data_IF_129085377745
#
_entry.id   IF_129085377745
#
_cell.length_a   1.000
_cell.length_b   1.000
_cell.length_c   1.000
_cell.angle_alpha   90.00
_cell.angle_beta   90.00
_cell.angle_gamma   90.00
#
_symmetry.space_group_name_H-M   'P 1'
#
loop_
_entity.id
_entity.type
_entity.pdbx_description
1 polymer ?
#
# COMPACT_ATOMS: atom_id res chain seq x y z
N UNK A 1 -15.80 -21.94 21.44
CA UNK A 1 -14.73 -21.05 21.42
C UNK A 1 -14.72 -20.30 19.83
N UNK A 2 -14.66 -19.11 20.12
CA UNK A 2 -15.08 -17.97 18.61
C UNK A 2 -13.58 -17.48 19.21
N UNK A 3 -12.90 -17.07 17.85
CA UNK A 3 -11.53 -16.22 17.50
C UNK A 3 -12.69 -14.91 17.29
N UNK A 4 -12.92 -13.96 17.70
CA UNK A 4 -12.90 -12.65 17.02
C UNK A 4 -12.29 -12.02 17.10
N UNK A 5 -11.60 -11.86 15.51
CA UNK A 5 -10.71 -11.03 15.29
C UNK A 5 -11.17 -9.77 15.06
N UNK A 6 -11.00 -9.01 16.54
CA UNK A 6 -11.26 -6.93 16.39
C UNK A 6 -10.00 -6.96 15.92
N UNK A 7 -9.41 -6.09 14.78
CA UNK A 7 -8.53 -5.35 14.93
C UNK A 7 -8.67 -4.20 15.80
N UNK A 8 -7.86 -3.91 16.70
CA UNK A 8 -7.26 -3.23 17.66
C UNK A 8 -6.37 -2.18 16.95
N UNK A 9 -6.61 -0.84 17.28
CA UNK A 9 -6.04 0.24 16.85
C UNK A 9 -4.71 0.08 17.09
N UNK A 10 -3.56 0.22 16.55
CA UNK A 10 -2.18 0.11 16.46
C UNK A 10 -1.27 1.13 17.52
N UNK A 11 -1.90 1.78 18.16
CA UNK A 11 -1.24 2.54 18.67
C UNK A 11 -1.41 1.96 20.28
N UNK A 12 -2.48 0.95 20.18
CA UNK A 12 -2.14 -0.19 21.63
C UNK A 12 -1.10 -1.31 21.23
N UNK A 13 -0.74 -1.50 20.07
CA UNK A 13 0.65 -2.26 20.10
C UNK A 13 1.66 -1.65 20.21
N UNK A 14 1.82 -0.52 20.20
CA UNK A 14 3.15 0.38 19.94
C UNK A 14 3.05 1.29 21.32
N UNK A 15 1.82 1.48 22.09
CA UNK A 15 2.05 1.05 23.96
C UNK A 15 2.77 0.00 24.15
N UNK A 16 2.42 -1.32 23.94
CA UNK A 16 2.92 -2.66 24.07
C UNK A 16 4.10 -2.44 24.22
N UNK A 17 4.98 -1.96 23.05
CA UNK A 17 6.36 -1.78 22.63
C UNK A 17 6.92 -0.37 23.59
N UNK A 18 6.23 0.52 23.73
CA UNK A 18 7.42 1.60 24.75
C UNK A 18 7.30 1.16 26.16
N UNK A 19 6.24 0.31 26.96
CA UNK A 19 5.81 -0.64 27.78
C UNK A 19 6.81 -1.51 28.01
N UNK A 20 6.85 -2.15 27.18
CA UNK A 20 7.87 -3.33 27.46
C UNK A 20 9.02 -3.20 27.27
N UNK A 21 9.82 -2.30 27.01
CA UNK A 21 10.82 -1.72 26.90
C UNK A 21 11.17 -0.64 27.89
N UNK A 22 10.38 -0.17 28.63
CA UNK A 22 10.56 1.05 29.79
C UNK A 22 10.79 0.28 31.04
N UNK A 23 10.05 -1.06 31.10
CA UNK A 23 9.48 -2.25 31.95
C UNK A 23 10.83 -3.08 31.99
N UNK A 24 11.85 -2.98 31.65
CA UNK A 24 13.04 -3.91 32.04
C UNK A 24 13.13 -5.16 32.50
N UNK A 25 12.32 -6.29 32.18
CA UNK A 25 11.73 -7.87 33.09
C UNK A 25 12.09 -7.47 34.61
N UNK A 26 11.44 -7.04 35.04
CA UNK A 26 11.00 -7.43 36.26
C UNK A 26 10.16 -7.47 37.19
N UNK A 27 8.89 -8.07 37.45
CA UNK A 27 7.97 -8.46 38.32
C UNK A 27 8.08 -7.65 39.88
N UNK A 28 6.89 -6.72 40.37
CA UNK A 28 7.24 -6.16 41.44
C UNK A 28 6.15 -5.15 41.40
N UNK A 29 4.66 -5.66 42.18
CA UNK A 29 3.81 -4.33 42.03
C UNK A 29 3.76 -2.89 42.37
N UNK A 30 3.59 -2.27 42.57
CA UNK A 30 2.83 -1.08 42.73
C UNK A 30 1.74 -0.44 41.42
N UNK A 31 0.49 0.01 42.37
CA UNK A 31 -0.61 -0.25 41.31
C UNK A 31 -0.37 1.25 40.83
N UNK A 32 -0.84 0.78 38.69
CA UNK A 32 -0.70 1.63 37.59
C UNK A 32 -2.13 1.96 37.69
N UNK A 33 -1.47 3.56 36.73
CA UNK A 33 -2.57 4.90 36.73
C UNK A 33 -3.80 3.80 35.69
N UNK A 34 -4.93 3.63 36.48
CA UNK A 34 -6.12 3.02 35.45
C UNK A 34 -5.82 3.65 33.97
N UNK A 35 -7.09 2.93 32.88
CA UNK A 35 -6.89 3.43 31.32
C UNK A 35 -7.79 3.89 31.37
N UNK A 36 -8.48 4.16 32.13
CA UNK A 36 -9.41 5.37 32.29
C UNK A 36 -8.76 6.76 32.11
N UNK A 37 -7.61 6.79 32.82
CA UNK A 37 -7.34 8.40 33.05
C UNK A 37 -6.41 8.63 31.43
N UNK A 38 -6.42 7.73 30.45
CA UNK A 38 -6.06 7.94 29.63
C UNK A 38 -6.63 8.71 28.32
N UNK A 39 -8.11 8.76 28.88
CA UNK A 39 -9.31 9.61 27.91
C UNK A 39 -9.79 10.80 28.69
N UNK A 40 -9.51 11.77 29.67
CA UNK A 40 -9.60 12.69 30.11
C UNK A 40 -8.78 13.95 29.74
N UNK A 41 -8.89 14.80 28.70
CA UNK A 41 -8.56 15.43 27.98
C UNK A 41 -7.92 17.36 28.92
N UNK A 42 -8.12 16.56 30.51
CA UNK A 42 -7.82 17.50 31.36
C UNK A 42 -6.77 16.58 32.39
N UNK A 43 -5.43 17.05 31.92
CA UNK A 43 -4.31 16.40 32.74
C UNK A 43 -4.48 16.95 34.03
N UNK A 44 -4.27 15.95 35.19
CA UNK A 44 -4.14 16.92 36.86
C UNK A 44 -3.12 17.64 36.52
N UNK A 45 -2.99 18.47 37.48
CA UNK A 45 -1.78 19.39 38.10
C UNK A 45 -0.23 18.53 38.33
N UNK A 46 0.60 19.12 37.39
CA UNK A 46 1.64 18.51 37.45
C UNK A 46 2.66 18.22 38.73
N UNK A 47 2.43 16.90 38.79
CA UNK A 47 3.61 16.59 40.05
C UNK A 47 4.09 14.90 40.06
N UNK A 48 5.27 15.30 39.99
CA UNK A 48 6.33 14.34 40.09
C UNK A 48 6.20 12.83 40.49
N UNK A 49 5.19 12.30 41.75
CA UNK A 49 4.57 11.66 42.26
C UNK A 49 3.56 10.87 41.19
N UNK A 50 3.04 11.58 40.07
CA UNK A 50 2.34 10.79 38.93
C UNK A 50 3.64 9.70 38.46
N UNK A 51 4.60 9.89 38.63
CA UNK A 51 5.76 9.37 37.12
C UNK A 51 7.15 9.07 38.43
N UNK A 52 7.05 9.18 39.52
CA UNK A 52 8.61 8.61 40.09
C UNK A 52 8.70 8.91 41.37
N UNK A 53 8.73 7.51 41.80
CA UNK A 53 9.53 8.36 43.32
C UNK A 53 10.19 9.48 43.73
N UNK A 54 11.07 9.67 45.17
CA UNK A 54 11.28 10.90 45.61
C UNK A 54 13.36 10.83 45.05
N UNK A 55 13.36 9.62 44.57
CA UNK A 55 14.73 9.65 44.55
C UNK A 55 14.87 9.44 42.51
N UNK A 56 13.83 9.76 41.96
CA UNK A 56 13.88 10.47 40.17
C UNK A 56 13.15 8.83 39.63
N UNK A 57 13.33 7.18 40.48
CA UNK A 57 12.82 6.58 39.70
C UNK A 57 11.57 6.24 39.44
N UNK A 58 11.05 5.67 37.77
CA UNK A 58 9.65 5.30 37.47
C UNK A 58 9.26 4.81 38.76
N UNK A 59 7.58 4.85 38.61
CA UNK A 59 6.91 4.28 39.80
C UNK A 59 5.27 4.21 38.98
N UNK A 60 5.35 2.73 38.59
CA UNK A 60 4.77 1.73 37.93
C UNK A 60 4.86 1.86 36.76
N UNK A 61 4.14 0.70 35.76
CA UNK A 61 4.31 0.12 35.10
C UNK A 61 3.80 0.75 33.78
N UNK A 62 3.06 2.18 33.91
CA UNK A 62 2.76 2.71 32.75
C UNK A 62 3.17 4.10 32.77
N UNK A 63 3.88 4.58 33.64
CA UNK A 63 4.59 5.97 34.82
C UNK A 63 5.09 6.99 33.31
N UNK A 64 6.03 6.36 32.88
CA UNK A 64 6.92 6.90 31.16
C UNK A 64 6.37 6.92 30.42
N UNK A 65 5.38 5.84 30.02
CA UNK A 65 3.93 6.05 28.68
C UNK A 65 3.18 7.24 28.93
N UNK A 66 2.74 7.12 29.88
CA UNK A 66 2.00 8.42 30.57
C UNK A 66 2.68 9.60 30.51
N UNK A 67 3.81 9.93 31.18
CA UNK A 67 4.85 11.21 31.25
C UNK A 67 5.24 11.29 29.63
N UNK A 68 5.02 10.39 28.56
CA UNK A 68 5.19 10.82 27.03
C UNK A 68 4.42 11.43 26.77
N UNK A 69 2.88 10.97 26.74
CA UNK A 69 1.68 11.80 26.54
C UNK A 69 1.46 12.70 27.18
N UNK A 70 1.76 13.02 28.14
CA UNK A 70 1.56 14.46 28.67
C UNK A 70 2.44 15.47 28.43
N UNK A 71 2.19 16.72 27.22
CA UNK A 71 2.99 17.00 26.28
C UNK A 71 3.55 18.07 27.28
N UNK A 72 3.06 18.66 28.32
CA UNK A 72 3.03 20.24 29.09
C UNK A 72 3.91 19.32 30.43
N UNK A 73 3.91 17.90 30.88
CA UNK A 73 4.35 17.76 32.12
C UNK A 73 5.96 17.00 31.61
N UNK A 74 5.79 16.24 30.31
CA UNK A 74 7.11 16.28 29.40
C UNK A 74 8.38 17.30 29.32
N UNK A 75 7.58 17.70 29.18
CA UNK A 75 8.31 19.61 29.21
C UNK A 75 8.71 20.06 30.50
N UNK A 76 7.82 20.10 31.21
CA UNK A 76 8.25 20.20 32.83
C UNK A 76 9.55 19.90 33.35
N UNK A 77 9.24 18.26 33.19
CA UNK A 77 10.32 17.47 33.75
C UNK A 77 11.56 17.85 33.03
N UNK A 78 11.72 17.82 31.76
CA UNK A 78 12.79 18.43 30.83
C UNK A 78 13.50 19.31 31.42
N UNK A 79 12.72 20.50 31.45
CA UNK A 79 13.00 21.74 31.87
C UNK A 79 13.61 22.08 33.54
N UNK A 80 13.25 21.21 34.64
CA UNK A 80 13.71 21.22 35.52
C UNK A 80 15.10 19.98 35.81
N UNK A 81 15.55 19.55 34.86
CA UNK A 81 16.34 18.53 34.34
C UNK A 81 17.73 19.73 33.97
N UNK A 82 17.24 20.17 33.31
CA UNK A 82 17.84 21.06 32.73
C UNK A 82 18.47 22.58 33.88
N UNK A 83 17.70 22.86 34.42
CA UNK A 83 18.09 23.46 35.52
C UNK A 83 18.54 22.72 36.51
N UNK A 84 18.35 21.77 36.83
CA UNK A 84 20.05 20.79 37.77
C UNK A 84 18.73 19.86 38.89
N UNK A 85 17.90 20.09 38.91
CA UNK A 85 16.86 19.47 39.60
C UNK A 85 17.12 17.75 39.52
N UNK A 86 17.84 17.07 40.28
CA UNK A 86 18.31 15.75 40.42
C UNK A 86 17.33 14.53 40.39
N UNK A 87 16.12 14.78 41.11
CA UNK A 87 14.52 13.55 40.77
C UNK A 87 14.72 14.23 39.25
N UNK A 88 14.55 15.09 38.52
CA UNK A 88 14.14 15.19 37.06
C UNK A 88 14.99 14.28 36.44
N UNK A 89 16.32 14.75 36.40
CA UNK A 89 17.58 14.41 35.74
C UNK A 89 17.26 12.89 35.05
N UNK A 90 17.30 12.41 37.03
CA UNK A 90 17.24 10.67 36.63
C UNK A 90 15.80 10.23 36.24
N UNK A 91 14.77 10.70 36.16
CA UNK A 91 13.33 10.77 35.25
C UNK A 91 13.62 10.61 34.23
N UNK A 92 14.42 11.44 33.50
CA UNK A 92 14.79 11.92 32.01
C UNK A 92 15.70 10.94 31.67
N UNK A 93 16.90 10.79 32.20
CA UNK A 93 17.84 9.41 32.00
C UNK A 93 17.10 8.20 31.70
N UNK A 94 16.15 7.96 32.34
CA UNK A 94 15.44 6.33 32.18
C UNK A 94 14.36 6.79 31.16
N UNK A 95 14.11 7.62 31.41
CA UNK A 95 13.33 7.66 29.99
C UNK A 95 14.00 7.70 28.59
N UNK A 96 14.84 8.36 28.61
CA UNK A 96 15.93 8.78 27.34
C UNK A 96 17.07 7.16 27.25
N UNK A 97 16.95 6.81 27.47
CA UNK A 97 17.27 4.75 27.71
C UNK A 97 16.45 4.20 27.09
N UNK A 98 15.37 4.25 27.44
CA UNK A 98 13.49 3.02 26.83
C UNK A 98 13.56 3.67 26.23
N UNK A 99 13.48 5.14 25.93
CA UNK A 99 13.08 5.81 24.47
C UNK A 99 14.32 5.45 23.18
N UNK A 100 15.42 5.28 23.83
CA UNK A 100 16.51 4.64 22.38
C UNK A 100 16.48 3.15 21.87
N UNK A 101 16.27 2.55 22.89
CA UNK A 101 16.15 0.88 23.39
C UNK A 101 14.96 0.70 22.39
N UNK A 102 13.74 1.70 22.57
CA UNK A 102 12.39 1.67 21.79
C UNK A 102 12.66 1.50 20.09
N UNK A 103 13.51 2.40 20.10
CA UNK A 103 13.98 2.53 18.76
C UNK A 103 14.57 1.31 18.11
N UNK A 104 15.45 0.60 18.88
CA UNK A 104 16.31 -0.41 18.63
C UNK A 104 14.42 -1.55 18.11
N UNK A 105 13.90 -1.94 18.86
CA UNK A 105 12.65 -2.75 19.27
C UNK A 105 12.41 -2.19 17.60
N UNK A 106 11.27 -1.49 17.49
CA UNK A 106 10.90 -0.78 16.67
C UNK A 106 11.42 -1.26 14.68
N UNK A 107 12.65 -1.28 14.60
CA UNK A 107 13.72 -1.39 13.90
C UNK A 107 13.73 -2.57 13.55
N UNK A 108 13.91 -3.78 15.21
CA UNK A 108 13.34 -5.44 14.85
C UNK A 108 12.32 -5.58 14.40
N UNK A 109 11.18 -5.15 14.70
CA UNK A 109 9.78 -5.52 14.57
C UNK A 109 9.68 -4.83 12.53
N UNK A 110 9.98 -3.70 12.17
CA UNK A 110 9.57 -2.85 11.25
C UNK A 110 10.45 -3.54 10.11
N UNK A 111 11.82 -3.90 10.36
CA UNK A 111 13.00 -4.98 9.77
C UNK A 111 12.60 -5.83 9.45
N UNK A 112 12.77 -6.65 10.60
CA UNK A 112 12.37 -8.29 10.66
C UNK A 112 11.60 -9.30 10.22
N UNK A 113 11.85 -10.27 9.92
CA UNK A 113 11.12 -11.27 9.25
C UNK A 113 9.64 -11.50 9.46
N UNK A 114 9.14 -11.17 10.39
CA UNK A 114 7.55 -10.67 10.96
C UNK A 114 6.67 -10.41 10.72
N UNK A 115 7.13 -8.95 9.62
CA UNK A 115 6.85 -8.09 8.82
C UNK A 115 6.49 -8.57 7.46
N UNK A 116 7.81 -8.84 7.17
CA UNK A 116 7.37 -9.39 5.58
C UNK A 116 6.79 -10.08 5.35
N UNK A 117 6.77 -11.63 6.31
CA UNK A 117 5.39 -12.40 5.79
C UNK A 117 3.91 -12.10 5.94
N UNK A 118 3.39 -11.21 6.62
CA UNK A 118 2.13 -10.97 7.01
C UNK A 118 1.31 -9.58 5.84
N UNK A 119 0.30 -9.60 5.35
CA UNK A 119 0.18 -8.18 4.71
C UNK A 119 -0.86 -6.85 5.08
N UNK A 120 -0.27 -7.15 6.53
CA UNK A 120 -0.98 -6.07 7.51
C UNK A 120 0.18 -4.97 8.12
N UNK A 121 1.00 -5.50 8.12
CA UNK A 121 2.24 -4.82 8.93
C UNK A 121 2.84 -4.00 8.27
N UNK A 122 2.34 -2.55 7.59
CA UNK A 122 3.11 -1.44 7.29
C UNK A 122 2.98 -0.76 8.67
N UNK A 123 3.93 -0.11 8.69
CA UNK A 123 4.48 0.79 9.69
C UNK A 123 3.93 2.05 9.19
N UNK A 124 2.63 2.31 10.02
CA UNK A 124 2.58 3.92 9.44
C UNK A 124 3.08 5.18 10.43
N UNK A 125 4.07 5.34 9.82
CA UNK A 125 4.87 6.27 10.05
C UNK A 125 4.64 7.69 10.41
N UNK A 126 2.91 7.85 10.03
CA UNK A 126 2.29 9.11 10.45
C UNK A 126 2.00 9.55 12.04
N UNK A 127 2.02 7.61 12.36
CA UNK A 127 1.05 7.86 13.43
C UNK A 127 2.35 7.91 15.10
N UNK A 128 3.62 8.20 15.20
CA UNK A 128 4.52 8.03 15.44
C UNK A 128 4.64 9.48 16.36
N UNK A 129 4.56 10.33 15.13
CA UNK A 129 4.31 11.90 16.02
C UNK A 129 3.14 11.68 16.95
N UNK A 130 2.04 10.55 17.26
CA UNK A 130 0.98 10.24 18.26
C UNK A 130 2.00 9.84 19.65
N UNK A 131 2.81 8.69 19.25
CA UNK A 131 3.50 8.86 20.27
C UNK A 131 4.36 9.34 21.59
N UNK A 132 5.03 10.50 21.07
CA UNK A 132 5.90 11.41 21.55
C UNK A 132 4.49 13.00 21.08
N UNK A 133 3.76 13.28 21.68
CA UNK A 133 2.88 13.99 21.29
C UNK A 133 3.28 15.61 21.56
N UNK A 134 4.63 15.55 22.37
CA UNK A 134 5.04 17.09 22.45
C UNK A 134 5.55 17.74 21.80
N UNK A 135 5.26 18.89 21.02
CA UNK A 135 5.98 19.75 20.18
C UNK A 135 7.45 20.22 20.81
N UNK A 136 7.71 20.61 21.97
CA UNK A 136 8.79 21.32 22.95
C UNK A 136 10.15 20.64 22.65
N UNK A 137 11.24 21.20 23.72
CA UNK A 137 12.59 20.51 23.46
C UNK A 137 12.79 19.11 23.98
N UNK A 138 12.06 18.48 25.09
CA UNK A 138 11.66 17.11 25.61
C UNK A 138 11.42 16.46 24.83
N UNK A 139 10.42 16.65 23.93
CA UNK A 139 9.01 15.73 23.51
C UNK A 139 10.74 15.86 21.72
N UNK A 140 11.63 16.67 21.38
CA UNK A 140 12.56 17.15 20.12
C UNK A 140 13.72 16.04 20.48
N UNK A 141 13.86 15.79 21.95
CA UNK A 141 14.95 14.96 22.18
C UNK A 141 15.05 13.83 22.47
N UNK A 142 13.58 12.98 22.80
CA UNK A 142 13.09 11.72 22.80
C UNK A 142 12.51 11.41 21.82
N UNK A 143 11.98 12.04 20.61
CA UNK A 143 11.88 11.63 18.99
C UNK A 143 13.18 11.73 18.45
N UNK A 144 14.50 12.13 18.70
CA UNK A 144 15.93 12.29 18.59
C UNK A 144 16.36 10.47 19.03
N UNK A 145 15.93 10.70 19.82
CA UNK A 145 16.80 9.04 20.58
C UNK A 145 16.08 8.26 20.47
N UNK A 146 14.56 7.72 19.66
CA UNK A 146 13.97 6.98 18.97
C UNK A 146 14.37 6.64 17.85
N UNK A 147 14.56 7.77 16.80
CA UNK A 147 15.41 7.66 15.44
C UNK A 147 16.73 7.44 15.44
N UNK A 148 17.71 7.65 16.22
CA UNK A 148 18.93 7.47 16.62
C UNK A 148 18.94 5.76 17.03
N UNK A 149 18.09 5.40 17.75
CA UNK A 149 18.11 3.26 18.08
C UNK A 149 17.43 3.02 16.95
N UNK A 150 16.38 3.51 16.00
CA UNK A 150 16.05 3.09 14.68
C UNK A 150 17.54 2.61 13.84
N UNK A 151 17.69 4.16 13.66
CA UNK A 151 18.79 3.74 12.73
C UNK A 151 19.97 3.21 12.91
N UNK A 152 21.04 3.10 13.97
CA UNK A 152 21.63 2.03 14.22
C UNK A 152 21.26 0.45 14.17
N UNK A 153 20.00 0.22 14.83
CA UNK A 153 19.99 -1.41 14.42
C UNK A 153 19.35 -1.68 12.59
N UNK A 154 19.17 -0.61 12.23
CA UNK A 154 18.92 -0.51 10.65
C UNK A 154 20.28 -0.60 9.95
N UNK A 155 20.94 0.05 10.07
CA UNK A 155 22.24 -0.32 10.00
C UNK A 155 23.14 -1.60 10.13
N UNK A 156 22.77 -2.21 11.56
CA UNK A 156 23.79 -3.69 11.79
C UNK A 156 22.52 -4.34 10.73
N UNK A 157 21.34 -4.85 10.66
CA UNK A 157 20.80 -5.29 9.63
C UNK A 157 20.85 -4.97 8.13
N UNK A 158 21.87 -4.47 7.69
CA UNK A 158 22.13 -4.48 6.34
C UNK A 158 21.04 -3.25 5.48
N UNK A 159 19.95 -2.82 6.14
CA UNK A 159 19.07 -1.91 5.53
C UNK A 159 19.54 -0.72 4.50
N UNK A 160 18.84 -1.04 3.04
CA UNK A 160 19.67 -0.07 2.25
C UNK A 160 19.18 1.57 3.51
N UNK A 161 19.96 2.54 2.64
CA UNK A 161 19.81 4.33 3.60
C UNK A 161 18.43 4.17 2.91
N UNK A 162 17.58 4.32 1.95
CA UNK A 162 16.62 5.04 1.42
C UNK A 162 15.44 4.44 2.22
N UNK A 163 15.57 3.94 3.12
CA UNK A 163 14.35 2.92 4.21
C UNK A 163 14.60 3.94 5.68
N UNK A 164 16.32 3.67 6.11
CA UNK A 164 16.32 4.68 7.02
C UNK A 164 16.02 5.76 6.95
N UNK A 165 16.64 6.78 6.00
CA UNK A 165 15.83 8.05 5.46
C UNK A 165 14.48 8.42 5.77
N UNK A 166 13.89 7.75 4.82
CA UNK A 166 12.13 7.97 4.76
C UNK A 166 11.62 7.41 6.87
N UNK A 167 12.30 6.79 7.31
CA UNK A 167 11.87 6.39 9.21
C UNK A 167 12.45 7.16 9.68
N UNK A 168 13.45 8.38 9.54
CA UNK A 168 14.03 9.19 10.24
C UNK A 168 13.53 10.31 10.12
N UNK A 169 13.41 10.92 8.86
CA UNK A 169 12.11 11.87 8.05
C UNK A 169 11.19 11.83 8.60
N UNK A 170 10.34 10.63 9.34
CA UNK A 170 9.00 11.04 9.67
C UNK A 170 8.78 11.27 10.93
N UNK A 171 10.02 10.18 11.63
CA UNK A 171 10.61 10.43 13.63
C UNK A 171 10.68 11.61 13.85
N UNK A 172 11.07 12.73 13.20
CA UNK A 172 12.21 14.01 12.84
C UNK A 172 11.39 15.21 12.46
N UNK A 173 10.18 14.93 11.34
CA UNK A 173 9.62 16.22 10.96
C UNK A 173 8.22 16.63 12.13
N UNK A 174 8.09 16.44 13.58
CA UNK A 174 7.15 16.56 14.44
C UNK A 174 7.91 18.16 15.56
N UNK A 175 9.31 18.26 15.23
CA UNK A 175 10.30 19.07 15.63
C UNK A 175 10.96 19.99 15.25
N UNK A 176 10.68 20.00 13.91
CA UNK A 176 11.40 20.94 13.14
C UNK A 176 11.62 22.07 12.71
N UNK A 177 10.03 22.35 12.73
CA UNK A 177 9.13 23.58 12.60
C UNK A 177 9.55 24.58 13.74
N UNK A 178 9.37 24.45 14.97
CA UNK A 178 9.65 25.86 15.91
C UNK A 178 10.90 25.86 16.49
N UNK A 179 12.12 25.37 16.87
CA UNK A 179 13.29 25.61 16.93
C UNK A 179 13.81 26.68 16.69
N UNK A 180 13.56 27.37 15.61
CA UNK A 180 14.01 28.84 14.77
C UNK A 180 13.81 29.92 16.21
N UNK A 181 12.82 29.83 16.68
CA UNK A 181 12.63 31.18 17.76
C UNK A 181 13.11 31.44 19.00
N UNK A 182 13.72 30.27 19.56
CA UNK A 182 14.28 30.31 20.60
C UNK A 182 15.76 30.64 20.84
N UNK A 183 16.62 31.59 21.12
CA UNK A 183 17.74 32.19 21.21
C UNK A 183 19.48 31.94 20.52
N UNK A 184 19.85 32.88 21.05
CA UNK A 184 21.31 33.24 20.46
C UNK A 184 22.28 31.64 20.23
N UNK A 185 22.46 31.53 18.93
CA UNK A 185 23.24 29.83 18.82
C UNK A 185 23.89 30.19 18.25
N UNK A 186 25.21 29.43 18.43
CA UNK A 186 26.64 29.91 17.69
C UNK A 186 26.34 30.01 16.02
N UNK A 187 27.09 30.28 15.10
CA UNK A 187 27.30 30.31 13.72
C UNK A 187 26.84 28.97 12.98
N UNK A 188 27.55 27.67 13.71
CA UNK A 188 27.32 26.20 13.81
C UNK A 188 26.57 25.98 13.48
N UNK A 189 25.61 26.23 15.09
CA UNK A 189 24.09 25.61 14.80
C UNK A 189 23.29 26.65 13.81
N UNK A 190 23.39 27.80 13.67
CA UNK A 190 22.47 28.29 12.51
C UNK A 190 22.64 27.62 11.24
N UNK A 191 23.75 27.24 10.89
CA UNK A 191 24.08 26.15 9.23
C UNK A 191 23.36 25.38 9.53
N UNK A 192 24.03 23.95 11.18
CA UNK A 192 23.03 23.03 11.28
C UNK A 192 21.56 23.14 10.97
N UNK A 193 20.87 24.51 11.33
CA UNK A 193 19.64 24.12 11.11
C UNK A 193 18.95 25.01 10.05
N UNK A 194 19.78 25.44 9.50
CA UNK A 194 19.29 26.43 8.22
C UNK A 194 19.02 24.47 6.88
N UNK A 195 20.35 23.89 7.25
CA UNK A 195 20.18 22.93 6.64
C UNK A 195 18.98 21.60 7.48
N UNK A 196 18.88 21.67 8.57
CA UNK A 196 17.65 20.42 8.78
C UNK A 196 16.49 21.06 8.09
N UNK A 197 16.45 22.32 8.58
CA UNK A 197 15.12 23.18 7.66
C UNK A 197 14.94 23.10 6.55
N UNK A 198 15.82 23.00 5.59
CA UNK A 198 15.93 22.64 3.78
C UNK A 198 15.78 21.04 3.93
N UNK A 199 16.47 20.02 4.63
CA UNK A 199 15.93 18.71 5.08
C UNK A 199 14.27 17.98 4.96
N UNK A 200 14.09 19.14 5.86
CA UNK A 200 12.53 18.65 6.21
C UNK A 200 11.75 19.38 5.52
N UNK A 201 12.05 20.78 4.39
CA UNK A 201 11.18 21.02 3.06
C UNK A 201 11.34 19.85 2.37
N UNK A 202 12.48 19.58 1.97
CA UNK A 202 12.06 18.43 1.00
C UNK A 202 11.82 17.14 0.97
N UNK A 203 11.95 17.08 2.68
CA UNK A 203 11.40 15.51 3.38
C UNK A 203 9.46 16.17 3.02
N UNK A 204 9.14 17.11 3.30
CA UNK A 204 7.24 17.29 3.49
C UNK A 204 7.10 17.64 1.72
N UNK A 205 8.14 18.16 0.57
CA UNK A 205 7.69 17.91 -0.35
C UNK A 205 7.97 16.83 -1.26
N UNK A 206 8.84 15.69 -0.68
CA UNK A 206 8.54 14.54 -1.55
C UNK A 206 7.19 13.19 -0.72
N UNK A 207 7.09 13.60 0.52
CA UNK A 207 5.77 13.12 1.59
C UNK A 207 4.41 13.49 0.51
N UNK A 208 4.56 14.90 0.04
CA UNK A 208 3.33 15.37 -1.00
C UNK A 208 3.28 14.21 -1.82
N UNK A 209 4.79 14.64 -2.70
CA UNK A 209 4.67 13.84 -3.91
C UNK A 209 4.45 12.71 -3.86
N UNK A 210 5.10 11.97 -3.15
CA UNK A 210 4.71 10.49 -2.64
C UNK A 210 3.16 10.13 -2.45
N UNK A 211 2.51 10.69 -1.49
CA UNK A 211 1.10 11.13 -1.41
C UNK A 211 0.09 10.92 -2.86
N UNK A 212 0.65 11.99 -3.27
CA UNK A 212 -0.17 12.66 -5.01
C UNK A 212 -0.26 11.55 -5.99
N UNK A 213 1.24 10.78 -5.91
CA UNK A 213 1.56 9.52 -6.85
C UNK A 213 0.53 8.19 -6.23
N UNK A 214 0.55 7.65 -4.76
CA UNK A 214 -0.19 6.87 -3.95
C UNK A 214 -2.14 7.10 -4.56
N UNK A 215 -2.59 8.46 -4.57
CA UNK A 215 -4.00 8.79 -4.74
C UNK A 215 -4.21 8.55 -6.20
N UNK A 216 -3.17 9.36 -7.31
CA UNK A 216 -2.99 8.64 -8.59
C UNK A 216 -2.85 7.28 -9.05
N UNK A 217 -2.39 6.56 -8.29
CA UNK A 217 -2.29 5.18 -8.44
C UNK A 217 -3.61 4.34 -8.61
N UNK A 218 -4.39 4.91 -7.00
CA UNK A 218 -5.67 4.28 -6.29
C UNK A 218 -6.65 4.39 -7.48
N UNK A 219 -6.41 5.61 -8.24
CA UNK A 219 -7.50 6.60 -9.17
C UNK A 219 -7.75 5.68 -10.49
N UNK A 220 -6.20 5.35 -11.03
CA UNK A 220 -6.19 4.66 -11.90
C UNK A 220 -6.37 3.03 -12.18
N UNK A 221 -5.79 2.68 -10.58
CA UNK A 221 -6.56 1.06 -10.95
C UNK A 221 -8.19 1.07 -10.19
N UNK A 222 -8.94 1.94 -9.73
CA UNK A 222 -10.37 2.10 -10.11
C UNK A 222 -10.78 2.04 -11.56
N UNK A 223 -10.25 2.95 -12.48
CA UNK A 223 -10.38 3.20 -13.74
C UNK A 223 -10.27 1.89 -14.19
N UNK A 224 -9.13 0.84 -14.13
CA UNK A 224 -8.81 -0.29 -14.92
C UNK A 224 -9.81 -1.13 -14.23
N UNK A 225 -10.20 -1.05 -13.12
CA UNK A 225 -11.64 -2.00 -12.93
C UNK A 225 -12.59 -1.59 -14.05
N UNK A 226 -12.97 -0.62 -13.76
CA UNK A 226 -14.20 -0.01 -14.37
C UNK A 226 -14.19 -0.41 -15.51
N UNK A 227 -12.62 -0.55 -16.30
CA UNK A 227 -13.07 -0.69 -17.95
C UNK A 227 -12.65 -2.58 -17.97
N UNK A 228 -12.04 -2.84 -17.00
CA UNK A 228 -12.40 -4.80 -16.56
C UNK A 228 -13.81 -5.27 -16.68
N UNK A 229 -14.55 -4.65 -15.47
CA UNK A 229 -15.67 -4.90 -15.48
C UNK A 229 -16.60 -4.79 -16.85
N UNK A 230 -16.26 -3.44 -17.30
CA UNK A 230 -16.78 -3.08 -19.05
C UNK A 230 -16.57 -4.34 -19.82
N UNK A 231 -15.18 -4.93 -19.62
CA UNK A 231 -15.07 -5.50 -20.90
C UNK A 231 -15.29 -7.11 -20.66
N UNK A 232 -15.73 -7.68 -19.52
CA UNK A 232 -16.30 -8.30 -18.88
C UNK A 232 -17.66 -8.40 -19.38
N UNK A 233 -18.42 -7.32 -19.09
CA UNK A 233 -19.38 -7.39 -19.23
C UNK A 233 -20.03 -7.74 -20.83
N UNK A 234 -19.13 -6.70 -21.31
CA UNK A 234 -19.36 -6.81 -23.39
C UNK A 234 -19.43 -8.56 -23.78
N UNK A 235 -18.87 -9.29 -22.83
CA UNK A 235 -18.32 -10.54 -23.05
C UNK A 235 -19.20 -11.74 -22.23
N UNK A 236 -19.87 -11.15 -21.40
CA UNK A 236 -20.32 -12.13 -20.57
C UNK A 236 -21.74 -12.71 -21.15
N UNK A 237 -22.27 -14.27 -21.10
CA UNK A 237 -23.18 -14.94 -21.63
C UNK A 237 -24.01 -15.31 -20.82
N UNK A 238 -24.23 -15.05 -19.56
CA UNK A 238 -24.94 -15.47 -18.08
C UNK A 238 -26.63 -15.32 -18.57
N UNK A 239 -26.89 -15.52 -17.94
CA UNK A 239 -28.55 -15.39 -17.95
C UNK A 239 -28.97 -14.08 -17.71
N UNK A 240 -29.63 -13.28 -18.32
CA UNK A 240 -30.50 -11.97 -18.33
C UNK A 240 -31.68 -11.29 -18.10
N UNK A 241 -32.24 -10.80 -17.33
CA UNK A 241 -33.33 -10.17 -17.09
C UNK A 241 -33.81 -9.35 -18.70
N UNK A 242 -35.12 -9.22 -18.16
CA UNK A 242 -35.72 -8.62 -19.91
C UNK A 242 -35.36 -7.72 -20.36
N UNK A 243 -35.49 -7.18 -21.43
CA UNK A 243 -35.27 -5.80 -21.97
C UNK A 243 -36.63 -4.70 -21.89
N UNK A 244 -37.34 -5.60 -21.43
CA UNK A 244 -39.26 -4.30 -20.86
C UNK A 244 -38.76 -3.93 -20.18
N UNK A 245 -38.46 -2.16 -20.22
CA UNK A 245 -38.22 -1.30 -18.93
C UNK A 245 -39.56 -1.36 -18.19
N UNK A 246 -40.51 -1.84 -18.27
CA UNK A 246 -41.97 -1.77 -17.31
C UNK A 246 -41.65 -2.90 -16.27
N UNK A 247 -41.48 -4.25 -17.21
CA UNK A 247 -41.07 -5.35 -16.71
C UNK A 247 -40.14 -4.99 -15.69
N UNK A 248 -38.53 -4.78 -15.97
CA UNK A 248 -37.86 -4.35 -15.14
C UNK A 248 -37.66 -3.60 -13.74
N UNK A 249 -38.60 -2.36 -14.16
CA UNK A 249 -38.87 -1.46 -13.22
C UNK A 249 -39.89 -2.56 -11.84
N UNK A 250 -41.11 -3.52 -12.45
CA UNK A 250 -41.30 -4.30 -11.72
C UNK A 250 -40.89 -5.34 -10.64
N UNK A 251 -40.07 -5.58 -11.35
CA UNK A 251 -38.73 -6.77 -10.71
C UNK A 251 -37.46 -6.13 -10.66
N UNK A 252 -37.78 -4.88 -10.01
CA UNK A 252 -36.55 -3.88 -9.74
C UNK A 252 -35.99 -4.62 -7.74
N UNK A 253 -34.58 -4.49 -7.83
CA UNK A 253 -34.11 -5.29 -6.41
C UNK A 253 -33.63 -4.34 -5.76
N UNK A 254 -34.31 -4.76 -4.07
CA UNK A 254 -33.81 -3.79 -3.63
C UNK A 254 -32.65 -4.13 -2.36
N UNK A 255 -32.06 -3.20 -2.10
CA UNK A 255 -31.20 -3.29 -0.45
C UNK A 255 -31.88 -4.19 0.73
N UNK A 256 -33.68 -3.78 0.85
CA UNK A 256 -34.16 -4.32 2.09
C UNK A 256 -34.79 -5.66 1.40
N UNK A 257 -35.10 -5.76 0.44
CA UNK A 257 -35.55 -7.59 -0.07
C UNK A 257 -34.37 -8.15 -0.54
N UNK A 258 -33.25 -9.07 0.00
CA UNK A 258 -32.60 -9.98 -0.80
C UNK A 258 -33.28 -11.48 -0.95
N UNK A 259 -32.35 -11.64 -1.92
CA UNK A 259 -32.51 -13.22 -2.56
C UNK A 259 -33.09 -14.52 -1.52
N UNK A 260 -33.72 -15.37 -1.97
CA UNK A 260 -33.71 -16.37 -0.90
C UNK A 260 -32.71 -17.17 -0.82
N UNK A 261 -31.98 -16.94 0.64
CA UNK A 261 -30.82 -17.76 0.58
C UNK A 261 -29.63 -16.75 0.94
N UNK A 262 -29.78 -15.49 0.63
CA UNK A 262 -28.56 -14.15 0.88
C UNK A 262 -28.79 -13.53 2.28
N UNK A 263 -27.84 -13.46 2.49
CA UNK A 263 -28.10 -12.39 3.65
C UNK A 263 -27.97 -10.82 4.10
N UNK A 264 -28.75 -10.69 4.69
CA UNK A 264 -29.27 -8.94 4.45
C UNK A 264 -27.94 -7.81 4.04
N UNK A 265 -27.27 -7.98 4.66
CA UNK A 265 -25.80 -7.44 5.13
C UNK A 265 -25.05 -8.23 3.77
N UNK A 266 -25.42 -8.91 3.22
CA UNK A 266 -23.96 -9.67 2.05
C UNK A 266 -23.56 -8.82 1.02
N UNK A 267 -21.97 -8.51 1.05
CA UNK A 267 -21.60 -7.22 0.27
C UNK A 267 -21.71 -7.14 -1.27
N UNK A 268 -22.05 -8.60 -1.46
CA UNK A 268 -22.33 -8.86 -3.12
C UNK A 268 -23.92 -8.36 -3.54
N UNK A 269 -24.64 -8.28 -2.91
CA UNK A 269 -26.20 -7.78 -3.21
C UNK A 269 -26.19 -6.32 -3.33
N UNK A 270 -25.20 -5.35 -2.46
CA UNK A 270 -25.17 -4.32 -2.48
C UNK A 270 -24.80 -3.55 -3.89
N UNK A 271 -23.80 -4.65 -4.40
CA UNK A 271 -23.00 -4.06 -5.69
C UNK A 271 -23.95 -4.67 -6.83
N UNK A 272 -24.91 -5.74 -6.85
CA UNK A 272 -25.95 -6.32 -7.67
C UNK A 272 -26.73 -5.11 -7.43
N UNK A 273 -27.46 -4.78 -6.72
CA UNK A 273 -28.21 -3.59 -6.66
C UNK A 273 -27.80 -2.33 -7.43
N UNK A 274 -26.67 -2.08 -7.06
CA UNK A 274 -25.91 -1.00 -7.89
C UNK A 274 -25.53 -1.31 -9.39
N UNK A 275 -25.55 -2.04 -9.64
CA UNK A 275 -24.86 -2.79 -11.25
C UNK A 275 -26.62 -2.90 -12.12
N UNK A 276 -27.54 -3.40 -11.45
CA UNK A 276 -28.62 -3.38 -11.49
C UNK A 276 -29.38 -2.32 -12.16
N UNK A 277 -29.64 -1.14 -10.78
CA UNK A 277 -29.15 0.62 -11.28
C UNK A 277 -28.81 0.93 -12.31
N UNK A 278 -27.64 0.79 -12.68
CA UNK A 278 -26.88 1.39 -13.79
C UNK A 278 -27.04 0.66 -15.13
N UNK A 279 -27.45 0.10 -15.16
CA UNK A 279 -27.68 -0.92 -16.43
C UNK A 279 -29.20 -0.77 -17.05
N UNK A 280 -30.36 -0.61 -15.52
CA UNK A 280 -31.83 0.31 -16.03
C UNK A 280 -31.77 1.38 -16.54
N UNK A 281 -30.68 2.53 -15.88
CA UNK A 281 -30.47 3.92 -16.45
C UNK A 281 -29.65 4.07 -17.69
N UNK A 282 -28.80 3.32 -18.11
CA UNK A 282 -28.36 2.74 -19.66
C UNK A 282 -29.45 2.37 -20.63
N UNK A 283 -30.16 1.40 -20.04
CA UNK A 283 -31.34 1.17 -21.24
C UNK A 283 -32.83 2.01 -21.08
N UNK A 284 -32.96 2.63 -20.18
CA UNK A 284 -33.81 3.61 -20.03
C UNK A 284 -33.80 4.79 -20.68
N UNK A 285 -32.26 4.92 -21.34
CA UNK A 285 -31.75 6.55 -22.20
C UNK A 285 -31.59 7.46 -20.52
N UNK A 286 -31.30 7.14 -19.88
CA UNK A 286 -31.36 8.00 -18.73
C UNK A 286 -29.98 8.06 -18.51
N UNK A 287 -28.61 7.12 -18.80
CA UNK A 287 -27.58 7.89 -18.78
C UNK A 287 -27.18 7.62 -20.49
N UNK A 288 -25.98 8.31 -20.38
CA UNK A 288 -25.03 8.41 -21.65
C UNK A 288 -24.10 6.83 -21.16
N UNK A 289 -24.68 6.18 -22.15
CA UNK A 289 -23.66 4.81 -22.59
C UNK A 289 -22.77 5.34 -24.09
N UNK A 290 -21.73 5.05 -23.75
CA UNK A 290 -20.95 4.62 -25.67
C UNK A 290 -21.73 4.23 -26.51
N UNK A 291 -22.67 2.81 -26.24
CA UNK A 291 -23.31 2.47 -27.02
C UNK A 291 -24.22 2.55 -27.21
N UNK A 292 -24.89 2.48 -28.72
CA UNK A 292 -26.29 2.52 -28.94
C UNK A 292 -27.50 1.59 -28.66
N UNK A 293 -28.46 2.55 -28.11
CA UNK A 293 -29.59 1.59 -27.22
C UNK A 293 -29.77 0.12 -27.35
N UNK A 294 -29.44 -0.28 -28.75
CA UNK A 294 -29.08 -1.78 -29.06
C UNK A 294 -28.19 -2.82 -29.11
N UNK A 295 -27.22 -2.24 -28.50
CA UNK A 295 -26.18 -2.73 -27.68
C UNK A 295 -26.09 -2.65 -26.09
N UNK A 296 -27.03 -2.25 -25.67
CA UNK A 296 -26.55 -2.47 -24.15
C UNK A 296 -27.70 -3.29 -23.62
N UNK A 297 -26.85 -4.38 -23.27
CA UNK A 297 -27.48 -5.71 -22.76
C UNK A 297 -28.07 -5.40 -21.36
N UNK A 298 -29.46 -6.33 -21.18
CA UNK A 298 -29.92 -6.40 -20.13
C UNK A 298 -29.09 -6.86 -18.46
N UNK A 299 -29.53 -6.12 -17.63
CA UNK A 299 -29.01 -6.71 -16.56
C UNK A 299 -29.06 -8.43 -16.16
N UNK A 300 -27.58 -9.01 -15.86
CA UNK A 300 -27.72 -10.37 -15.65
C UNK A 300 -28.53 -10.66 -14.13
N UNK A 301 -28.99 -11.90 -13.92
CA UNK A 301 -29.43 -12.52 -13.22
C UNK A 301 -29.11 -12.68 -12.12
N UNK A 302 -29.42 -12.56 -10.56
CA UNK A 302 -28.60 -12.26 -9.47
C UNK A 302 -27.66 -13.60 -9.54
N UNK A 303 -28.11 -15.09 -10.09
CA UNK A 303 -27.27 -16.29 -9.76
C UNK A 303 -25.60 -15.98 -10.71
N UNK A 304 -26.56 -15.39 -12.42
CA UNK A 304 -25.14 -15.17 -12.74
C UNK A 304 -24.01 -13.91 -13.20
N UNK A 305 -24.86 -12.62 -12.20
CA UNK A 305 -24.14 -12.03 -11.49
C UNK A 305 -23.39 -12.36 -10.45
N UNK A 306 -23.70 -13.32 -9.67
CA UNK A 306 -22.99 -13.64 -8.87
C UNK A 306 -21.23 -14.17 -9.54
N UNK A 307 -21.47 -15.44 -11.00
CA UNK A 307 -20.52 -15.98 -11.38
C UNK A 307 -19.68 -15.26 -11.96
N UNK A 308 -20.09 -13.45 -13.13
CA UNK A 308 -19.65 -12.83 -13.52
C UNK A 308 -19.08 -12.18 -12.41
N UNK A 309 -18.92 -11.49 -11.34
CA UNK A 309 -18.21 -11.12 -10.71
C UNK A 309 -17.30 -12.22 -9.49
N UNK A 310 -17.55 -13.29 -9.45
CA UNK A 310 -16.56 -14.04 -8.79
C UNK A 310 -15.30 -14.27 -10.43
N UNK A 311 -15.70 -14.46 -11.57
CA UNK A 311 -14.76 -14.77 -12.56
C UNK A 311 -13.65 -13.18 -12.70
N UNK A 312 -14.33 -12.32 -12.26
CA UNK A 312 -13.67 -10.87 -12.28
C UNK A 312 -12.45 -10.66 -11.51
N UNK A 313 -13.63 -11.12 -9.79
CA UNK A 313 -12.48 -10.81 -9.27
C UNK A 313 -11.31 -11.98 -9.07
N UNK A 314 -11.53 -13.12 -9.58
CA UNK A 314 -10.66 -14.20 -9.79
C UNK A 314 -9.08 -13.47 -10.72
N UNK A 315 -9.58 -12.91 -11.49
CA UNK A 315 -8.83 -12.52 -12.66
C UNK A 315 -8.01 -11.63 -11.75
N UNK A 316 -8.55 -10.64 -11.16
CA UNK A 316 -8.31 -9.03 -10.29
C UNK A 316 -7.11 -9.65 -9.29
N UNK A 317 -7.17 -11.23 -8.44
CA UNK A 317 -6.37 -11.85 -7.55
C UNK A 317 -4.87 -12.51 -8.53
N UNK A 318 -5.30 -13.06 -9.42
CA UNK A 318 -4.30 -13.50 -10.43
C UNK A 318 -3.07 -12.41 -11.07
N UNK A 319 -4.28 -11.42 -11.42
CA UNK A 319 -3.00 -10.25 -11.42
C UNK A 319 -2.05 -9.59 -10.57
N UNK A 320 -2.84 -9.38 -8.99
CA UNK A 320 -2.25 -8.91 -8.06
C UNK A 320 -1.19 -10.44 -7.47
N UNK A 321 -1.24 -11.35 -7.80
CA UNK A 321 -0.43 -12.79 -7.55
C UNK A 321 0.95 -12.51 -8.45
N UNK A 322 0.53 -12.17 -9.94
CA UNK A 322 1.65 -12.13 -10.57
C UNK A 322 2.39 -10.52 -10.72
N UNK A 323 1.40 -9.78 -9.99
CA UNK A 323 2.64 -8.53 -9.37
C UNK A 323 3.62 -8.33 -8.34
N UNK A 324 3.07 -9.33 -6.90
CA UNK A 324 3.96 -9.81 -6.17
C UNK A 324 5.06 -10.38 -6.76
N UNK A 325 4.73 -11.54 -7.58
CA UNK A 325 5.77 -12.26 -8.00
C UNK A 325 6.78 -11.74 -9.17
N UNK A 326 6.56 -10.57 -9.74
CA UNK A 326 7.24 -9.18 -10.85
C UNK A 326 8.12 -8.67 -9.11
N UNK A 327 7.41 -7.96 -8.54
CA UNK A 327 8.16 -7.45 -7.40
C UNK A 327 9.18 -7.93 -6.80
N UNK A 328 8.83 -9.10 -6.74
CA UNK A 328 10.10 -10.26 -5.80
C UNK A 328 10.93 -10.27 -6.58
N UNK A 329 10.88 -10.30 -8.19
CA UNK A 329 12.14 -10.58 -8.86
C UNK A 329 13.37 -9.00 -8.88
N UNK A 330 12.46 -8.05 -8.68
CA UNK A 330 13.12 -6.40 -8.57
C UNK A 330 14.54 -6.60 -7.90
N UNK A 331 14.01 -7.32 -6.93
CA UNK A 331 15.21 -7.21 -6.06
C UNK A 331 16.48 -8.28 -5.60
N UNK A 332 16.06 -9.52 -7.11
CA UNK A 332 16.88 -10.80 -7.36
C UNK A 332 18.14 -10.20 -7.86
N UNK A 333 19.69 -11.03 -7.86
CA UNK A 333 20.14 -10.93 -9.24
C UNK A 333 19.84 -11.22 -10.44
N UNK A 334 20.42 -10.41 -11.68
CA UNK A 334 19.61 -10.98 -12.96
C UNK A 334 19.38 -12.00 -13.39
N UNK A 335 20.52 -13.19 -12.79
CA UNK A 335 20.75 -14.40 -13.46
C UNK A 335 19.68 -15.48 -12.63
N UNK A 336 18.53 -14.90 -11.48
CA UNK A 336 17.98 -15.82 -10.99
C UNK A 336 16.36 -14.83 -11.64
N UNK A 337 16.31 -14.20 -12.20
CA UNK A 337 15.17 -13.67 -12.55
C UNK A 337 14.53 -14.67 -13.91
N UNK A 338 13.06 -14.75 -13.80
CA UNK A 338 12.25 -16.11 -14.85
C UNK A 338 11.43 -14.74 -15.84
N UNK A 339 10.71 -13.43 -14.96
CA UNK A 339 9.92 -13.13 -16.01
C UNK A 339 10.61 -11.52 -15.77
N UNK A 340 11.19 -11.16 -15.59
CA UNK A 340 12.62 -10.02 -15.49
C UNK A 340 13.73 -9.70 -15.83
N UNK A 341 14.06 -10.78 -16.49
CA UNK A 341 15.12 -11.04 -17.57
C UNK A 341 15.25 -10.02 -18.43
N UNK A 342 16.96 -9.55 -18.42
CA UNK A 342 17.44 -8.90 -19.18
C UNK A 342 17.29 -7.54 -18.92
N UNK A 343 16.53 -6.71 -17.95
CA UNK A 343 16.07 -5.82 -17.00
C UNK A 343 16.90 -5.73 -16.02
N UNK A 344 18.56 -4.45 -15.94
CA UNK A 344 19.19 -4.21 -15.01
C UNK A 344 18.99 -4.29 -13.76
N UNK A 345 17.83 -2.99 -13.77
CA UNK A 345 17.22 -2.41 -12.43
C UNK A 345 15.84 -1.93 -13.50
N UNK A 346 14.80 -3.55 -12.89
CA UNK A 346 13.76 -2.90 -13.01
C UNK A 346 13.09 -2.35 -11.98
N UNK A 347 11.75 -1.24 -12.44
CA UNK A 347 10.89 -1.06 -11.59
C UNK A 347 9.89 -1.54 -12.45
N UNK A 348 8.72 -2.27 -11.63
CA UNK A 348 7.30 -2.71 -12.26
C UNK A 348 6.24 -2.10 -11.66
N UNK A 349 5.21 -1.24 -12.64
CA UNK A 349 4.07 -1.04 -12.22
C UNK A 349 2.83 -1.52 -12.76
N UNK A 350 1.65 -1.73 -11.87
CA UNK A 350 0.72 -2.52 -12.25
C UNK A 350 -0.69 -0.93 -12.69
N UNK A 351 -1.44 -1.80 -13.17
CA UNK A 351 -3.15 -0.86 -13.88
C UNK A 351 -2.48 0.13 -14.65
N UNK A 352 -1.27 0.63 -15.11
CA UNK A 352 -0.92 2.04 -16.20
C UNK A 352 -1.38 2.00 -17.14
N UNK A 353 -2.18 3.02 -17.12
CA UNK A 353 -2.91 3.94 -18.65
C UNK A 353 -1.68 4.16 -19.62
N UNK A 354 -2.04 3.63 -20.68
CA UNK A 354 -1.62 3.49 -22.23
C UNK A 354 -2.30 4.00 -23.20
N UNK A 355 -2.10 5.37 -23.94
CA UNK A 355 -2.53 5.58 -24.94
C UNK A 355 -1.87 5.38 -26.11
N UNK A 356 -2.58 5.05 -27.33
CA UNK A 356 -1.96 5.15 -28.60
C UNK A 356 -2.82 5.83 -29.11
N UNK A 357 -1.54 6.53 -30.81
CA UNK A 357 -2.49 7.42 -31.42
C UNK A 357 -3.27 6.19 -32.74
N UNK A 358 -4.01 7.28 -33.74
CA UNK A 358 -4.75 8.03 -32.87
C UNK A 358 -5.92 8.12 -31.76
N UNK A 359 -5.20 8.40 -30.85
CA UNK A 359 -6.94 8.60 -29.88
C UNK A 359 -6.82 8.89 -28.34
N UNK A 360 -7.67 9.25 -27.83
CA UNK A 360 -7.72 9.47 -26.23
C UNK A 360 -8.00 8.35 -25.25
N UNK A 361 -7.93 7.00 -26.04
CA UNK A 361 -8.67 5.97 -25.90
C UNK A 361 -7.30 5.12 -24.39
N UNK A 362 -7.64 5.10 -23.81
CA UNK A 362 -6.89 4.46 -22.43
C UNK A 362 -7.23 3.00 -22.46
N UNK A 363 -6.06 2.26 -22.76
CA UNK A 363 -5.67 0.87 -22.41
C UNK A 363 -5.00 0.85 -21.33
N UNK A 364 -5.70 -0.22 -19.85
CA UNK A 364 -5.22 -0.08 -18.68
C UNK A 364 -4.23 -1.56 -19.00
N UNK A 365 -2.76 -1.77 -19.02
CA UNK A 365 -1.89 -2.78 -19.00
C UNK A 365 -1.59 -2.95 -17.24
N UNK A 366 -1.88 -5.07 -17.53
CA UNK A 366 -2.24 -4.85 -16.75
C UNK A 366 -0.63 -5.05 -15.43
N UNK A 367 0.61 -5.49 -15.93
CA UNK A 367 1.71 -4.79 -15.11
C UNK A 367 2.86 -4.09 -16.31
N UNK A 368 3.49 -3.39 -16.23
CA UNK A 368 4.75 -3.15 -16.92
C UNK A 368 5.90 -2.62 -16.23
N UNK A 369 6.80 -3.59 -16.91
CA UNK A 369 8.46 -3.01 -16.81
C UNK A 369 9.15 -2.39 -16.96
N UNK A 370 9.94 -1.42 -16.48
CA UNK A 370 11.07 -0.80 -17.19
C UNK A 370 12.26 -0.89 -16.70
N UNK A 371 13.46 -0.83 -17.14
CA UNK A 371 14.70 -1.10 -16.82
C UNK A 371 14.75 0.51 -16.65
N UNK A 372 15.15 0.77 -15.62
CA UNK A 372 15.40 2.51 -15.09
C UNK A 372 16.79 2.94 -15.18
N UNK A 373 17.78 1.72 -15.42
CA UNK A 373 19.14 1.92 -15.54
C UNK A 373 19.18 2.31 -17.29
N UNK A 374 18.14 1.84 -18.28
CA UNK A 374 18.10 2.40 -19.93
C UNK A 374 17.65 3.74 -19.89
N UNK A 375 17.06 4.72 -18.59
CA UNK A 375 17.01 6.05 -19.07
C UNK A 375 17.90 7.26 -18.64
N UNK A 376 19.29 6.54 -18.13
CA UNK A 376 20.22 7.26 -17.87
C UNK A 376 20.81 7.82 -19.42
N UNK A 377 20.91 9.14 -19.75
CA UNK A 377 21.91 9.56 -20.65
C UNK A 377 20.68 9.71 -22.31
N UNK A 378 19.30 9.54 -21.90
CA UNK A 378 18.66 9.97 -22.69
C UNK A 378 18.38 8.43 -24.04
N UNK A 379 18.90 7.38 -23.23
CA UNK A 379 18.64 6.39 -23.45
C UNK A 379 17.13 5.89 -23.94
N UNK A 380 17.52 5.12 -24.94
CA UNK A 380 15.81 4.40 -25.60
C UNK A 380 15.20 3.23 -24.13
N UNK A 381 13.88 3.75 -23.84
CA UNK A 381 13.70 2.86 -22.32
C UNK A 381 13.74 1.12 -23.02
N UNK A 382 14.21 0.67 -22.16
CA UNK A 382 13.87 -1.04 -22.15
C UNK A 382 12.26 -1.02 -21.48
N UNK A 383 11.34 -1.36 -22.24
CA UNK A 383 10.15 -1.46 -21.75
C UNK A 383 9.13 -2.92 -21.97
N UNK A 384 9.14 -3.62 -21.05
CA UNK A 384 8.32 -4.69 -21.26
C UNK A 384 6.38 -4.75 -20.15
N UNK A 385 5.78 -5.66 -21.12
CA UNK A 385 4.06 -4.92 -20.72
C UNK A 385 4.12 -6.87 -20.56
N UNK A 386 2.80 -6.84 -19.97
CA UNK A 386 2.55 -8.16 -19.16
C UNK A 386 1.07 -8.32 -19.79
N UNK A 387 0.39 -9.13 -20.26
CA UNK A 387 -0.94 -9.67 -20.07
C UNK A 387 -1.18 -10.85 -19.37
N UNK A 388 -2.22 -11.04 -18.48
CA UNK A 388 -2.24 -12.25 -17.29
C UNK A 388 -3.66 -12.33 -18.19
N UNK A 389 -3.99 -13.96 -18.04
CA UNK A 389 -5.14 -14.98 -18.50
C UNK A 389 -5.19 -16.15 -17.91
N UNK A 390 -6.47 -16.08 -17.36
CA UNK A 390 -6.53 -17.71 -16.56
C UNK A 390 -7.83 -18.33 -17.45
N UNK A 391 -6.96 -18.83 -18.51
CA UNK A 391 -7.84 -19.36 -19.91
C UNK A 391 -7.53 -21.11 -19.26
N UNK A 392 -9.18 -21.65 -19.34
CA UNK A 392 -9.13 -23.02 -19.35
C UNK A 392 -8.67 -24.22 -20.22
N UNK A 393 -6.97 -24.22 -20.02
CA UNK A 393 -6.74 -25.52 -21.35
C UNK A 393 -6.98 -26.61 -21.37
N UNK A 394 -7.55 -26.88 -19.91
CA UNK A 394 -7.66 -28.43 -19.02
C UNK A 394 -8.48 -29.39 -19.63
N UNK A 395 -9.52 -28.42 -20.60
CA UNK A 395 -10.67 -29.24 -21.65
C UNK A 395 -10.54 -28.70 -23.22
N UNK A 396 -9.37 -28.35 -23.81
CA UNK A 396 -9.21 -28.08 -24.76
C UNK A 396 -7.87 -28.79 -25.54
N UNK A 397 -8.05 -29.40 -26.98
CA UNK A 397 -6.96 -30.26 -27.48
C UNK A 397 -6.47 -29.19 -28.22
N UNK A 398 -4.72 -29.69 -28.16
CA UNK A 398 -3.79 -29.13 -28.58
C UNK A 398 -3.64 -28.19 -29.49
N UNK A 399 -4.98 -28.45 -30.40
CA UNK A 399 -4.89 -27.55 -31.61
C UNK A 399 -5.68 -26.01 -31.16
N UNK A 400 -6.95 -26.28 -30.39
CA UNK A 400 -7.37 -25.09 -29.75
C UNK A 400 -6.70 -24.43 -28.96
N UNK A 401 -5.60 -25.04 -27.91
CA UNK A 401 -5.19 -24.16 -27.05
C UNK A 401 -4.05 -23.37 -28.00
N UNK A 402 -3.07 -23.94 -28.84
CA UNK A 402 -2.60 -23.25 -29.95
C UNK A 402 -3.54 -21.67 -30.31
N UNK A 403 -4.78 -22.15 -31.18
CA UNK A 403 -5.50 -21.31 -31.39
C UNK A 403 -5.27 -20.28 -30.50
N UNK A 404 -5.81 -20.29 -29.55
CA UNK A 404 -6.34 -19.28 -28.44
C UNK A 404 -5.31 -18.60 -27.79
N UNK A 405 -3.92 -19.32 -27.43
CA UNK A 405 -2.49 -18.78 -27.26
C UNK A 405 -2.04 -17.90 -28.76
N UNK A 406 -2.36 -17.98 -29.93
CA UNK A 406 -2.40 -17.03 -31.02
C UNK A 406 -3.26 -15.99 -30.63
N UNK A 407 -4.65 -16.41 -30.26
CA UNK A 407 -5.35 -14.98 -30.53
C UNK A 407 -5.05 -14.25 -28.84
N UNK A 408 -4.97 -14.98 -28.13
CA UNK A 408 -4.24 -13.42 -26.79
C UNK A 408 -3.05 -12.70 -27.00
N UNK A 409 -2.10 -13.64 -27.83
CA UNK A 409 -1.18 -12.95 -28.25
C UNK A 409 -1.07 -11.66 -29.41
N UNK A 410 -1.82 -11.70 -30.47
CA UNK A 410 -1.88 -11.27 -30.93
C UNK A 410 -2.95 -9.98 -30.37
N UNK A 411 -4.21 -10.11 -29.38
CA UNK A 411 -4.75 -9.00 -28.64
C UNK A 411 -3.61 -8.57 -27.52
N UNK A 412 -2.41 -9.07 -27.17
CA UNK A 412 -1.38 -8.27 -25.86
C UNK A 412 -0.58 -7.38 -27.22
N UNK A 413 -0.01 -8.21 -27.82
CA UNK A 413 0.52 -6.65 -29.24
C UNK A 413 0.01 -5.66 -29.83
N UNK A 414 -1.32 -5.96 -30.00
CA UNK A 414 -2.12 -5.01 -30.09
C UNK A 414 -2.49 -3.45 -29.34
N UNK A 415 -2.95 -4.37 -28.06
CA UNK A 415 -3.50 -3.27 -27.01
C UNK A 415 -2.18 -2.80 -26.38
N UNK A 416 -0.97 -3.07 -26.30
CA UNK A 416 0.16 -3.23 -25.34
C UNK A 416 1.44 -2.87 -26.26
N UNK A 417 1.49 -3.58 -27.41
CA UNK A 417 3.07 -3.54 -28.01
C UNK A 417 3.20 -2.02 -28.84
N UNK A 418 4.16 -1.88 -29.31
CA UNK A 418 4.68 -0.71 -30.40
C UNK A 418 4.33 0.22 -29.76
N UNK A 419 4.28 1.18 -30.06
CA UNK A 419 4.34 3.00 -29.48
C UNK A 419 3.25 2.97 -28.67
N UNK A 420 3.57 3.54 -27.23
CA UNK A 420 2.47 3.73 -26.56
C UNK A 420 3.25 5.11 -25.90
N UNK A 421 2.06 6.18 -25.31
CA UNK A 421 2.67 6.92 -24.48
C UNK A 421 1.91 6.36 -23.24
N UNK A 422 2.85 6.99 -22.09
CA UNK A 422 2.64 6.69 -21.03
C UNK A 422 2.12 7.74 -19.61
N UNK A 423 0.50 7.28 -19.64
CA UNK A 423 -0.47 8.52 -19.11
C UNK A 423 -0.44 8.86 -17.22
N UNK A 424 0.32 8.04 -16.71
CA UNK A 424 -0.01 8.09 -15.28
C UNK A 424 0.91 9.45 -14.59
N UNK A 425 0.69 9.97 -13.88
CA UNK A 425 1.21 11.23 -13.28
C UNK A 425 2.04 10.56 -11.92
N UNK A 426 3.27 11.05 -12.04
CA UNK A 426 4.68 10.50 -11.19
C UNK A 426 5.25 9.28 -11.43
N UNK A 427 5.05 8.97 -12.80
CA UNK A 427 5.58 7.97 -13.39
C UNK A 427 6.54 8.30 -14.09
N UNK A 428 8.31 7.57 -14.23
CA UNK A 428 9.57 8.30 -14.65
C UNK A 428 9.32 8.23 -16.40
N UNK A 429 8.38 7.66 -17.01
CA UNK A 429 7.85 7.81 -18.52
C UNK A 429 6.84 8.91 -18.61
N UNK A 430 6.40 9.21 -17.58
CA UNK A 430 4.56 9.94 -18.20
C UNK A 430 4.92 10.88 -18.82
N UNK A 431 3.44 10.80 -20.24
CA UNK A 431 3.71 11.77 -20.88
C UNK A 431 4.69 11.72 -22.05
N UNK A 432 5.89 10.90 -22.16
CA UNK A 432 6.31 10.03 -23.13
C UNK A 432 6.05 8.83 -24.41
N UNK A 433 6.54 9.47 -25.10
CA UNK A 433 6.19 7.78 -26.33
C UNK A 433 7.13 7.10 -26.52
N UNK A 434 6.93 5.79 -25.68
CA UNK A 434 8.05 4.92 -25.58
C UNK A 434 7.45 3.36 -26.54
N UNK A 435 8.50 3.00 -26.96
CA UNK A 435 8.50 1.44 -27.82
C UNK A 435 8.65 0.60 -26.69
N UNK A 436 7.92 -0.33 -26.81
CA UNK A 436 7.38 -1.76 -26.11
C UNK A 436 8.26 -2.29 -26.63
N UNK A 437 9.62 -2.79 -25.51
CA UNK A 437 10.81 -3.79 -26.00
C UNK A 437 9.75 -5.49 -26.23
N UNK A 438 9.65 -5.57 -25.26
CA UNK A 438 8.92 -6.90 -24.89
C UNK A 438 7.11 -7.34 -24.54
N UNK A 439 6.65 -8.06 -25.34
CA UNK A 439 5.45 -8.18 -24.66
C UNK A 439 5.06 -9.46 -23.81
N UNK A 440 4.90 -9.92 -23.17
CA UNK A 440 4.40 -11.17 -22.40
C UNK A 440 3.00 -11.46 -22.09
N UNK A 441 3.00 -12.67 -22.05
CA UNK A 441 1.49 -13.44 -21.56
C UNK A 441 2.11 -13.98 -20.59
N UNK A 442 1.07 -13.83 -19.43
CA UNK A 442 1.07 -15.17 -18.28
C UNK A 442 -0.22 -15.75 -18.02
N UNK A 443 -0.27 -17.17 -18.08
CA UNK A 443 -1.05 -17.97 -17.93
C UNK A 443 -1.29 -18.87 -16.86
N UNK A 444 -2.20 -18.45 -16.23
CA UNK A 444 -2.38 -19.37 -14.79
C UNK A 444 -2.08 -20.82 -14.80
N UNK A 445 -0.70 -21.31 -14.30
CA UNK A 445 -0.40 -22.54 -14.47
C UNK A 445 -1.25 -24.06 -13.71
N UNK A 446 -2.27 -24.08 -13.11
CA UNK A 446 -3.37 -24.31 -12.61
C UNK A 446 -3.98 -25.05 -13.95
N UNK A 447 -4.47 -23.91 -14.61
CA UNK A 447 -5.00 -24.35 -15.35
C UNK A 447 -4.23 -24.94 -17.05
N UNK A 448 -2.84 -25.17 -16.96
CA UNK A 448 -2.41 -25.10 -18.20
C UNK A 448 -1.61 -26.38 -17.72
N UNK A 449 -1.99 -28.05 -18.81
CA UNK A 449 -1.27 -28.89 -18.45
C UNK A 449 -0.01 -29.00 -18.99
N UNK A 450 1.08 -29.81 -18.09
CA UNK A 450 2.21 -29.68 -18.34
C UNK A 450 2.84 -30.23 -19.42
N UNK A 451 2.33 -31.18 -20.00
CA UNK A 451 2.00 -31.51 -21.95
C UNK A 451 2.07 -30.44 -22.86
N UNK A 452 1.41 -29.36 -22.46
CA UNK A 452 0.92 -28.24 -23.29
C UNK A 452 1.90 -27.10 -23.56
N UNK A 453 2.43 -27.34 -22.05
CA UNK A 453 3.46 -26.16 -22.02
C UNK A 453 4.71 -25.55 -23.22
N UNK A 454 5.31 -26.24 -23.47
CA UNK A 454 6.13 -26.60 -24.41
C UNK A 454 5.86 -26.09 -25.53
N UNK A 455 4.60 -26.46 -26.42
CA UNK A 455 3.45 -26.31 -27.51
C UNK A 455 3.57 -24.71 -27.36
N UNK A 456 2.70 -24.30 -26.44
CA UNK A 456 2.07 -23.15 -26.38
C UNK A 456 3.06 -22.08 -26.33
N UNK A 457 4.66 -22.61 -25.42
CA UNK A 457 5.63 -21.42 -25.60
C UNK A 457 6.39 -21.28 -26.95
N UNK A 458 6.04 -21.91 -27.44
CA UNK A 458 7.01 -21.87 -29.08
C UNK A 458 5.59 -21.48 -30.13
N UNK A 459 4.62 -21.47 -29.73
CA UNK A 459 3.22 -20.80 -30.89
C UNK A 459 3.50 -19.42 -30.21
N UNK A 460 3.59 -18.67 -28.55
CA UNK A 460 3.63 -17.52 -28.72
C UNK A 460 4.86 -16.86 -29.39
N UNK A 461 5.86 -17.43 -28.96
CA UNK A 461 7.15 -16.99 -29.32
C UNK A 461 7.26 -16.79 -30.86
N UNK A 462 6.73 -18.20 -31.51
CA UNK A 462 6.21 -17.30 -33.34
C UNK A 462 5.60 -16.14 -33.35
N UNK A 463 4.49 -15.69 -32.02
CA UNK A 463 4.20 -14.35 -32.38
C UNK A 463 4.47 -13.54 -31.91
N UNK A 464 5.36 -13.24 -31.31
CA UNK A 464 6.37 -12.08 -30.94
C UNK A 464 6.27 -11.94 -29.52
N UNK A 465 5.80 -12.56 -29.50
CA UNK A 465 5.43 -12.55 -27.24
C UNK A 465 5.96 -13.87 -26.64
N UNK A 466 6.39 -13.09 -25.45
CA UNK A 466 7.33 -14.14 -24.09
C UNK A 466 5.87 -15.27 -23.55
N UNK A 467 6.17 -16.82 -23.46
CA UNK A 467 4.92 -16.68 -22.38
C UNK A 467 5.22 -17.30 -21.03
N UNK A 468 4.93 -17.07 -19.90
CA UNK A 468 4.97 -17.45 -18.34
C UNK A 468 4.24 -18.13 -18.02
N UNK A 469 4.59 -19.33 -17.16
CA UNK A 469 3.32 -19.86 -16.73
C UNK A 469 3.18 -19.54 -14.92
N UNK A 470 2.13 -18.89 -14.09
CA UNK A 470 2.21 -18.22 -12.77
C UNK A 470 1.95 -19.57 -11.96
N UNK A 471 2.18 -19.83 -10.96
CA UNK A 471 1.21 -20.26 -9.66
C UNK A 471 1.62 -19.56 -8.74
N UNK A 472 0.35 -19.26 -8.02
CA UNK A 472 0.56 -18.70 -6.19
C UNK A 472 0.83 -19.63 -5.48
#
# INVERSE_FOLDING_TARGET
MKTVCTSEPLWRVWLVVLSVVLMGSRCGGVEAVPSEMWRRDVAPPFDYGLYSDAQGRLVGETSGVLLVHRSAHLEKVYADAQAGDARARRLLDQLEVATEAAGVELADKALGLGCSALPTCTVRWAELSELISSPGPGGTRLRGLLARGFERQARREQVESAVITVALNALLVGGVAMAVEGRAASGEVRAGAAEAEKLAREGVARQRALSQAEEAAALEEAAALEVRLREAEAVANGARQSSDLKLLERRRPSLQATPPGVAADHPRWVDYVAYWEKRYGELAGRRPGAARLSEVKPPLEWPDYTVFRSQVQGGVDFQHGVTRALQREVILPEAERVYLRGLSRARVDGNLGLSREPGPVLTYVDQIAVDEASLVHGGKPTVHCFSNKQRDFTRMSEVEARHWVSMDAREALKKYGGRVEIRRPGHPLFGREVSVSQVHLVYDARFVPEFFRKTLRFEARARGVELHFHAE
#
